data_IF_602251609027
#
_entry.id   IF_602251609027
#
_cell.length_a   1.000
_cell.length_b   1.000
_cell.length_c   1.000
_cell.angle_alpha   90.00
_cell.angle_beta   90.00
_cell.angle_gamma   90.00
#
_symmetry.space_group_name_H-M   'P 1'
#
loop_
_entity.id
_entity.type
_entity.pdbx_description
1 polymer ?
#
# COMPACT_ATOMS: atom_id res chain seq x y z
N UNK A 1 -6.46 -23.18 -10.42
CA UNK A 1 -5.65 -22.34 -9.29
C UNK A 1 -6.95 -21.38 -9.03
N UNK A 2 -7.42 -20.89 -7.79
CA UNK A 2 -8.18 -19.75 -7.84
C UNK A 2 -7.81 -18.76 -7.67
N UNK A 3 -7.14 -17.90 -8.70
CA UNK A 3 -6.81 -16.70 -8.39
C UNK A 3 -8.10 -15.78 -8.30
N UNK A 4 -8.45 -15.70 -6.73
CA UNK A 4 -9.79 -15.25 -6.18
C UNK A 4 -9.22 -13.65 -6.74
N UNK A 5 -9.61 -12.97 -8.07
CA UNK A 5 -9.63 -11.70 -7.87
C UNK A 5 -10.12 -10.70 -7.29
N UNK A 6 -9.15 -9.54 -7.15
CA UNK A 6 -9.80 -8.97 -5.80
C UNK A 6 -11.37 -8.00 -5.75
N UNK A 7 -11.48 -7.42 -4.89
CA UNK A 7 -13.33 -6.81 -5.28
C UNK A 7 -12.84 -5.35 -5.67
N UNK A 8 -11.74 -5.19 -4.87
CA UNK A 8 -11.38 -3.38 -4.91
C UNK A 8 -9.90 -3.44 -5.40
N UNK A 9 -9.24 -2.89 -6.46
CA UNK A 9 -7.62 -2.72 -6.33
C UNK A 9 -7.77 -1.11 -6.12
N UNK A 10 -6.90 -0.89 -4.84
CA UNK A 10 -6.50 0.82 -4.48
C UNK A 10 -5.32 1.18 -5.14
N UNK A 11 -4.98 1.81 -6.11
CA UNK A 11 -3.75 2.41 -6.18
C UNK A 11 -3.60 4.27 -5.52
N UNK A 12 -2.03 3.74 -4.79
CA UNK A 12 -1.85 5.11 -3.80
C UNK A 12 -0.24 5.85 -4.69
N UNK A 13 -0.36 6.75 -5.58
CA UNK A 13 0.46 7.27 -5.77
C UNK A 13 1.53 8.05 -4.36
N UNK A 14 2.32 8.54 -4.58
CA UNK A 14 2.79 8.96 -3.54
C UNK A 14 4.49 9.25 -3.77
N UNK A 15 4.64 10.47 -2.84
CA UNK A 15 6.01 11.35 -3.07
C UNK A 15 6.32 12.04 -1.96
N UNK A 16 7.04 11.35 -1.37
CA UNK A 16 7.82 12.55 0.03
C UNK A 16 6.58 12.45 0.95
N UNK A 17 5.81 11.31 1.08
CA UNK A 17 4.86 11.78 2.06
C UNK A 17 4.86 10.25 3.13
N UNK A 18 5.90 9.90 3.57
CA UNK A 18 5.88 9.02 4.84
C UNK A 18 4.59 8.22 5.68
N UNK A 19 4.62 9.80 6.51
CA UNK A 19 3.62 9.93 7.70
C UNK A 19 2.38 9.38 7.31
N UNK A 20 1.95 10.52 6.22
CA UNK A 20 0.51 9.88 5.85
C UNK A 20 0.75 8.48 5.11
N UNK A 21 0.74 8.16 4.21
CA UNK A 21 1.25 7.05 3.48
C UNK A 21 0.91 6.02 4.40
N UNK A 22 1.49 5.83 5.74
CA UNK A 22 1.63 4.82 6.71
C UNK A 22 0.05 5.01 7.24
N UNK A 23 -0.39 6.13 7.47
CA UNK A 23 -1.99 6.13 8.31
C UNK A 23 -2.89 5.65 6.95
N UNK A 24 -2.82 5.94 6.20
CA UNK A 24 -3.31 5.27 5.29
C UNK A 24 -3.32 3.85 5.04
N UNK A 25 -2.21 3.41 4.95
CA UNK A 25 -2.19 2.11 5.34
C UNK A 25 -2.60 1.50 6.13
N UNK A 26 -2.71 1.88 7.46
CA UNK A 26 -2.88 1.37 8.57
C UNK A 26 -4.86 1.53 8.50
N UNK A 27 -5.01 2.23 8.00
CA UNK A 27 -6.76 2.73 8.02
C UNK A 27 -7.26 1.42 6.83
N UNK A 28 -6.30 1.53 5.87
CA UNK A 28 -7.03 0.22 5.36
C UNK A 28 -7.13 -1.42 5.27
N UNK A 29 -5.82 -1.03 6.56
CA UNK A 29 -5.54 -2.97 6.79
C UNK A 29 -6.43 -2.89 8.00
N UNK A 30 -7.14 -2.05 8.68
CA UNK A 30 -8.43 -2.43 9.46
C UNK A 30 -9.76 -3.25 8.54
N UNK A 31 -10.11 -2.27 7.54
CA UNK A 31 -11.13 -2.63 6.64
C UNK A 31 -10.66 -3.61 5.59
N UNK A 32 -9.54 -4.34 5.66
CA UNK A 32 -9.18 -5.63 4.62
C UNK A 32 -9.30 -6.96 5.22
N UNK A 33 -9.64 -6.92 6.61
CA UNK A 33 -10.35 -7.82 7.04
C UNK A 33 -11.55 -8.57 6.55
N UNK A 34 -12.63 -7.24 5.61
CA UNK A 34 -13.78 -7.26 5.63
C UNK A 34 -14.03 -7.91 3.94
N UNK A 35 -13.12 -7.71 3.23
CA UNK A 35 -12.88 -7.41 1.94
C UNK A 35 -11.85 -8.31 1.14
N UNK A 36 -11.96 -8.41 0.21
CA UNK A 36 -10.22 -8.83 -0.90
C UNK A 36 -9.85 -7.71 -1.65
N UNK A 37 -8.72 -7.34 -0.54
CA UNK A 37 -8.53 -5.68 -1.37
C UNK A 37 -7.28 -6.27 -1.88
N UNK A 38 -7.06 -5.68 -2.94
CA UNK A 38 -5.18 -5.40 -3.43
C UNK A 38 -5.43 -3.96 -3.35
N UNK A 39 -3.48 -3.60 -2.70
CA UNK A 39 -2.95 -1.98 -2.55
C UNK A 39 -2.15 -2.41 -3.05
N UNK A 40 -1.78 -1.60 -4.11
CA UNK A 40 -0.91 -0.71 -5.10
C UNK A 40 -0.05 0.46 -4.49
N UNK A 41 1.22 0.32 -4.32
CA UNK A 41 1.81 1.82 -4.08
C UNK A 41 2.48 2.29 -5.18
N UNK A 42 2.44 3.55 -5.68
CA UNK A 42 3.62 3.52 -6.77
C UNK A 42 4.31 5.20 -6.03
N UNK A 43 5.98 4.42 -5.88
CA UNK A 43 6.34 5.87 -5.66
C UNK A 43 6.91 6.57 -6.57
N UNK A 44 6.58 7.87 -6.68
CA UNK A 44 7.38 9.04 -7.44
C UNK A 44 8.44 9.40 -7.23
N UNK A 45 9.74 8.82 -6.90
CA UNK A 45 10.80 8.81 -6.90
C UNK A 45 11.04 9.63 -5.30
N UNK A 46 10.70 9.38 -4.10
CA UNK A 46 10.70 9.91 -3.45
C UNK A 46 11.76 9.70 -2.41
N UNK A 47 12.40 10.94 -1.92
CA UNK A 47 14.17 10.90 -1.30
C UNK A 47 13.78 10.95 0.21
N UNK A 48 12.79 10.73 0.83
CA UNK A 48 12.82 10.56 2.20
C UNK A 48 12.25 9.61 3.06
N UNK A 49 13.00 8.34 2.48
CA UNK A 49 12.95 6.46 2.69
C UNK A 49 11.73 6.17 2.62
N UNK A 50 10.74 7.02 2.10
CA UNK A 50 8.96 6.50 2.18
C UNK A 50 8.79 4.91 1.93
N UNK A 51 9.38 3.94 0.88
CA UNK A 51 9.53 3.07 0.72
C UNK A 51 9.90 1.70 1.46
N UNK A 52 11.53 2.54 2.17
CA UNK A 52 11.98 1.64 2.80
C UNK A 52 11.94 1.04 3.86
N UNK A 53 11.02 2.40 4.44
CA UNK A 53 10.58 2.56 6.05
C UNK A 53 9.18 1.74 6.19
N UNK A 54 8.51 1.59 4.88
CA UNK A 54 6.82 1.19 4.74
C UNK A 54 7.03 -0.47 4.32
N UNK A 55 7.50 -0.61 3.15
CA UNK A 55 7.39 -1.73 2.55
C UNK A 55 7.97 -3.25 3.64
N UNK A 56 8.77 -2.96 4.84
CA UNK A 56 8.33 -4.17 5.73
C UNK A 56 7.63 -3.87 7.01
N UNK A 57 6.84 -2.75 7.25
CA UNK A 57 5.58 -2.58 7.98
C UNK A 57 4.46 -3.28 7.37
N UNK A 58 4.43 -3.32 5.72
CA UNK A 58 3.16 -3.40 5.38
C UNK A 58 3.07 -4.48 3.71
N UNK A 59 3.95 -5.70 4.69
CA UNK A 59 4.41 -6.93 3.20
C UNK A 59 3.14 -7.49 2.80
N UNK A 60 1.68 -6.96 3.08
CA UNK A 60 0.47 -7.48 1.88
C UNK A 60 0.44 -6.44 0.80
N UNK A 61 0.75 -5.47 0.93
CA UNK A 61 1.08 -4.25 0.06
C UNK A 61 2.20 -4.56 -1.48
N UNK A 62 1.85 -4.36 -2.24
CA UNK A 62 2.45 -4.03 -3.83
C UNK A 62 3.22 -2.75 -3.80
N UNK A 63 4.84 -2.58 -3.18
CA UNK A 63 5.42 -1.11 -3.61
C UNK A 63 6.03 -1.36 -5.28
N UNK A 64 5.88 -0.30 -6.36
CA UNK A 64 6.53 -0.30 -7.26
C UNK A 64 7.24 1.34 -6.86
N UNK A 65 8.78 1.48 -7.28
CA UNK A 65 9.41 2.57 -7.30
C UNK A 65 10.10 2.70 -8.39
#
# INVERSE_FOLDING_TARGET
MDVTTPEVTIVIVSYNVRQYLRQCLESIERCRQMHRLQVIVVDNASQDGTVSMLAPLFPWVEFVA
#
